data_IF_465382317856
#
_entry.id   IF_465382317856
#
_cell.length_a   1.000
_cell.length_b   1.000
_cell.length_c   1.000
_cell.angle_alpha   90.00
_cell.angle_beta   90.00
_cell.angle_gamma   90.00
#
_symmetry.space_group_name_H-M   'P 1'
#
loop_
_entity.id
_entity.type
_entity.pdbx_description
1 polymer ?
#
# COMPACT_ATOMS: atom_id res chain seq x y z
N UNK A 1 -1.71 17.85 9.69
CA UNK A 1 -2.22 18.52 8.71
C UNK A 1 -3.75 17.92 8.35
N UNK A 2 -4.59 18.31 7.96
CA UNK A 2 -6.19 18.25 7.65
C UNK A 2 -5.79 16.89 6.37
N UNK A 3 -5.67 15.39 6.48
CA UNK A 3 -6.35 14.66 5.18
C UNK A 3 -7.06 15.25 4.30
N UNK A 4 -6.77 15.58 3.40
CA UNK A 4 -7.68 15.67 1.96
C UNK A 4 -7.85 14.38 1.86
N UNK A 5 -9.42 14.41 1.66
CA UNK A 5 -9.91 12.90 1.32
C UNK A 5 -9.21 12.38 -0.17
N UNK A 6 -7.90 11.78 -0.03
CA UNK A 6 -7.58 11.34 -1.23
C UNK A 6 -8.44 10.13 -2.39
N UNK A 7 -8.81 10.07 -3.62
CA UNK A 7 -9.53 9.21 -4.10
C UNK A 7 -9.03 7.57 -4.01
N UNK A 8 -10.24 6.87 -3.37
CA UNK A 8 -9.93 5.62 -3.31
C UNK A 8 -10.15 4.21 -4.33
N UNK A 9 -9.42 3.36 -4.63
CA UNK A 9 -9.43 2.20 -5.49
C UNK A 9 -9.84 0.84 -4.58
N UNK A 10 -10.81 -0.20 -4.73
CA UNK A 10 -10.91 -1.49 -4.38
C UNK A 10 -9.60 -1.99 -4.95
N UNK A 11 -9.14 -3.23 -4.26
CA UNK A 11 -7.79 -3.77 -4.86
C UNK A 11 -7.95 -4.19 -6.05
N UNK A 12 -8.79 -4.79 -6.56
CA UNK A 12 -8.47 -4.82 -8.00
C UNK A 12 -8.03 -3.98 -8.64
N UNK A 13 -8.72 -2.85 -8.91
CA UNK A 13 -8.98 -1.50 -9.41
C UNK A 13 -7.59 -0.99 -9.07
N UNK A 14 -6.85 -0.77 -7.63
CA UNK A 14 -5.34 -0.53 -7.47
C UNK A 14 -4.26 -1.31 -8.12
N UNK A 15 -4.84 -2.91 -8.41
CA UNK A 15 -3.79 -3.55 -8.82
C UNK A 15 -3.46 -3.30 -10.46
N UNK A 16 -4.49 -2.59 -11.09
CA UNK A 16 -4.41 -2.74 -12.51
C UNK A 16 -4.02 -1.26 -12.59
N UNK A 17 -4.11 -0.35 -11.65
CA UNK A 17 -3.33 0.99 -12.24
C UNK A 17 -2.03 1.09 -11.55
N UNK A 18 -1.68 0.05 -10.90
CA UNK A 18 -0.17 -0.12 -10.09
C UNK A 18 0.64 -0.92 -10.91
N UNK A 19 0.00 -1.81 -12.25
CA UNK A 19 0.57 -2.70 -13.54
C UNK A 19 0.52 -1.79 -14.30
N UNK A 20 0.16 -0.40 -14.33
CA UNK A 20 0.27 0.61 -15.56
C UNK A 20 1.99 1.37 -15.68
N UNK A 21 2.47 1.60 -17.25
CA UNK A 21 3.85 1.46 -17.26
C UNK A 21 4.15 2.66 -16.32
N UNK A 22 5.27 3.17 -15.58
CA UNK A 22 5.22 4.35 -15.16
C UNK A 22 4.63 4.72 -13.49
N UNK A 23 3.76 3.79 -13.22
CA UNK A 23 2.69 3.65 -11.91
C UNK A 23 3.88 3.55 -10.58
N UNK A 24 3.61 4.12 -9.57
CA UNK A 24 4.70 3.62 -8.44
C UNK A 24 3.69 2.99 -7.12
N UNK A 25 3.81 2.23 -6.25
CA UNK A 25 3.09 1.94 -5.08
C UNK A 25 3.96 2.63 -3.66
N UNK A 26 3.25 3.68 -3.05
CA UNK A 26 3.53 3.95 -1.38
C UNK A 26 3.05 3.25 -0.44
N UNK A 27 3.80 3.32 0.63
CA UNK A 27 2.93 2.76 1.95
C UNK A 27 3.51 4.25 2.86
N UNK A 28 2.43 4.30 3.84
CA UNK A 28 2.11 5.39 4.80
C UNK A 28 2.27 4.75 6.45
N UNK A 29 3.23 4.64 6.82
CA UNK A 29 2.95 4.26 8.64
C UNK A 29 2.21 5.48 9.30
N UNK A 30 0.98 5.15 9.58
CA UNK A 30 0.32 5.70 9.99
C UNK A 30 0.44 5.38 11.50
N UNK A 31 0.58 4.62 12.34
CA UNK A 31 1.37 4.69 13.98
C UNK A 31 2.25 3.86 13.44
N UNK A 32 3.43 4.25 14.05
CA UNK A 32 4.57 3.41 14.18
C UNK A 32 4.71 2.70 15.40
N UNK A 33 4.99 1.17 15.10
CA UNK A 33 4.90 0.02 16.31
C UNK A 33 5.94 0.51 17.77
N UNK A 34 5.17 0.22 18.83
CA UNK A 34 6.08 -0.35 20.43
C UNK A 34 7.26 -0.75 19.81
N UNK A 35 8.53 -0.02 20.13
CA UNK A 35 9.64 -0.09 19.83
C UNK A 35 10.60 -1.42 20.35
N UNK A 36 9.62 -2.55 20.70
CA UNK A 36 9.84 -3.57 20.94
C UNK A 36 9.33 -4.52 19.80
N UNK A 37 8.26 -4.13 18.80
CA UNK A 37 7.82 -4.87 17.52
C UNK A 37 7.92 -3.79 16.13
N UNK A 38 9.19 -3.76 15.89
CA UNK A 38 9.70 -2.82 14.81
C UNK A 38 8.52 -2.58 13.26
N UNK A 39 7.43 -3.77 13.30
CA UNK A 39 6.90 -3.86 12.35
C UNK A 39 5.01 -4.30 12.58
N UNK A 40 4.63 -3.32 14.13
CA UNK A 40 2.99 -3.92 14.78
C UNK A 40 2.85 -2.66 14.81
N UNK A 41 2.52 -1.56 13.56
CA UNK A 41 1.69 -0.37 13.79
C UNK A 41 0.56 -0.69 12.50
N UNK A 42 0.15 0.74 12.16
CA UNK A 42 -1.04 0.77 11.21
C UNK A 42 -0.21 1.61 9.91
N UNK A 43 -0.63 0.70 8.88
CA UNK A 43 -0.17 1.59 7.26
C UNK A 43 -1.50 1.66 6.63
N UNK A 44 -1.32 1.88 5.21
CA UNK A 44 -2.07 2.37 3.93
C UNK A 44 -1.07 2.38 3.19
N UNK A 45 -1.58 1.80 2.09
CA UNK A 45 -1.07 1.66 0.81
C UNK A 45 -1.64 2.59 -0.44
N UNK A 46 -0.62 3.43 -1.19
CA UNK A 46 -1.36 4.06 -2.35
C UNK A 46 -0.49 3.27 -3.63
N UNK A 47 -1.23 3.76 -4.84
CA UNK A 47 -1.09 3.91 -5.79
C UNK A 47 -1.02 5.37 -6.34
N UNK A 48 0.56 5.64 -7.08
CA UNK A 48 1.09 7.08 -7.61
C UNK A 48 0.60 6.42 -9.22
N UNK A 49 0.10 7.12 -10.00
CA UNK A 49 0.15 7.16 -11.69
C UNK A 49 0.99 7.82 -11.73
N UNK A 50 1.64 7.80 -13.14
CA UNK A 50 2.66 8.47 -14.02
C UNK A 50 2.30 10.13 -13.67
N UNK A 51 0.97 10.03 -14.03
CA UNK A 51 1.01 11.69 -13.97
C UNK A 51 0.86 12.34 -12.49
N UNK A 52 1.39 11.42 -11.15
CA UNK A 52 1.15 12.33 -10.21
C UNK A 52 -0.47 11.94 -9.33
N UNK A 53 -1.13 11.28 -10.07
CA UNK A 53 -2.51 10.75 -9.38
C UNK A 53 -2.09 10.11 -8.25
N UNK A 54 -2.56 10.18 -6.92
CA UNK A 54 -1.96 9.19 -5.95
C UNK A 54 -3.56 8.81 -5.62
N UNK A 55 -3.96 7.73 -5.32
CA UNK A 55 -4.93 6.85 -4.82
C UNK A 55 -4.75 5.88 -3.89
N UNK A 56 -5.55 5.77 -2.94
CA UNK A 56 -5.74 4.67 -1.73
C UNK A 56 -6.13 3.58 -1.86
N UNK A 57 -5.31 2.58 -1.30
CA UNK A 57 -5.94 1.14 -1.22
C UNK A 57 -7.14 0.78 -0.52
N UNK A 58 -8.15 0.57 -0.96
CA UNK A 58 -9.26 0.42 0.37
C UNK A 58 -9.51 -0.92 -0.03
N UNK A 59 -9.60 -1.58 0.79
CA UNK A 59 -10.59 -2.84 1.19
C UNK A 59 -12.10 -2.70 1.72
N UNK A 60 -12.99 -3.92 1.91
CA UNK A 60 -14.19 -3.34 1.51
C UNK A 60 -14.90 -2.25 2.55
N UNK A 61 -14.67 -1.90 3.54
CA UNK A 61 -15.05 -0.89 4.78
C UNK A 61 -13.76 0.49 4.70
N UNK A 62 -14.36 1.72 5.54
CA UNK A 62 -13.05 2.39 5.83
C UNK A 62 -12.42 1.88 7.03
N UNK A 63 -12.94 0.93 7.62
CA UNK A 63 -12.03 0.10 8.75
C UNK A 63 -11.37 -0.18 8.40
N UNK A 64 -11.32 -0.42 7.09
CA UNK A 64 -10.30 -1.78 6.37
C UNK A 64 -9.06 -1.78 5.38
N UNK A 65 -8.97 -0.18 5.88
CA UNK A 65 -7.83 0.81 4.92
C UNK A 65 -6.77 0.55 5.77
N UNK A 66 -6.48 0.08 6.81
CA UNK A 66 -5.42 -0.17 7.70
C UNK A 66 -5.22 -1.44 7.91
N UNK A 67 -3.79 -1.82 7.42
CA UNK A 67 -3.31 -3.26 8.12
C UNK A 67 -2.69 -2.68 9.15
N UNK A 68 -2.71 -3.55 10.26
CA UNK A 68 -2.26 -3.48 11.63
C UNK A 68 -1.18 -4.50 12.34
N UNK A 69 -0.95 -5.72 11.22
CA UNK A 69 0.32 -6.26 11.72
C UNK A 69 1.36 -6.61 10.81
N UNK A 70 2.55 -6.89 10.84
CA UNK A 70 3.45 -7.25 9.98
C UNK A 70 2.80 -8.59 9.04
N UNK A 71 2.27 -9.52 9.93
CA UNK A 71 2.32 -10.76 8.91
C UNK A 71 1.21 -9.96 7.51
N UNK A 72 -0.02 -9.35 8.17
CA UNK A 72 -0.87 -8.52 7.29
C UNK A 72 -0.41 -7.53 5.88
N UNK A 73 0.89 -7.15 6.18
CA UNK A 73 1.69 -5.90 5.90
C UNK A 73 2.66 -6.96 4.34
N UNK A 74 3.30 -8.00 5.09
CA UNK A 74 4.09 -8.52 4.16
C UNK A 74 2.97 -9.21 3.54
N UNK A 75 1.87 -10.12 3.65
CA UNK A 75 0.75 -10.88 3.15
C UNK A 75 0.24 -9.91 1.79
N UNK A 76 0.40 -8.42 2.14
CA UNK A 76 -0.32 -7.79 0.96
C UNK A 76 0.73 -7.27 0.19
N UNK A 77 1.90 -7.02 0.75
CA UNK A 77 2.64 -6.15 -0.57
C UNK A 77 3.11 -7.53 -1.32
N UNK A 78 3.41 -8.96 -0.94
CA UNK A 78 4.21 -10.18 -1.88
C UNK A 78 2.54 -10.53 -2.11
N UNK A 79 1.53 -11.38 -1.64
CA UNK A 79 0.77 -11.63 -1.76
C UNK A 79 -0.33 -11.10 -2.73
N UNK A 80 -0.68 -10.36 -2.67
CA UNK A 80 -1.96 -9.14 -3.03
C UNK A 80 -1.63 -8.35 -4.10
N UNK A 81 -0.48 -7.81 -3.85
CA UNK A 81 -0.02 -6.41 -4.35
C UNK A 81 1.06 -6.88 -5.69
N UNK A 82 1.83 -7.84 -5.40
CA UNK A 82 3.19 -8.73 -5.64
C UNK A 82 4.07 -7.54 -6.01
N UNK A 83 4.58 -6.82 -4.77
CA UNK A 83 5.70 -5.80 -5.08
C UNK A 83 7.39 -6.29 -5.89
N UNK A 84 7.95 -5.65 -5.74
CA UNK A 84 9.18 -6.30 -6.70
C UNK A 84 10.18 -5.90 -5.53
N UNK A 85 9.93 -5.00 -4.44
CA UNK A 85 10.66 -4.98 -3.13
C UNK A 85 9.38 -4.43 -1.67
N UNK A 86 9.85 -4.45 -0.77
CA UNK A 86 9.07 -3.66 0.74
C UNK A 86 9.61 -2.77 0.91
N UNK A 87 9.62 -1.68 0.85
CA UNK A 87 10.17 -0.55 2.29
C UNK A 87 9.41 -0.17 3.41
N UNK A 88 9.56 -0.59 4.36
CA UNK A 88 8.69 -0.28 5.49
C UNK A 88 9.29 0.83 6.37
N UNK A 89 8.26 1.59 6.37
CA UNK A 89 8.54 2.93 7.42
C UNK A 89 8.52 2.69 8.44
N UNK A 90 9.67 3.45 9.22
CA UNK A 90 9.95 2.93 10.60
C UNK A 90 9.54 4.29 11.77
N UNK A 91 8.66 5.27 11.24
CA UNK A 91 8.45 6.27 11.94
C UNK A 91 6.80 6.99 11.60
N UNK A 92 6.24 6.93 12.47
CA UNK A 92 5.01 7.42 12.28
C UNK A 92 4.46 8.54 11.76
N UNK A 93 3.86 8.83 10.45
CA UNK A 93 4.26 9.60 9.42
C UNK A 93 4.95 9.82 7.96
N UNK A 94 5.92 8.72 8.22
CA UNK A 94 7.20 8.22 7.24
C UNK A 94 6.09 7.60 6.21
N UNK A 95 6.93 8.11 4.93
CA UNK A 95 6.08 7.78 3.34
C UNK A 95 7.11 7.09 2.72
N UNK A 96 7.42 6.16 2.65
CA UNK A 96 7.98 5.31 1.12
C UNK A 96 7.57 5.18 -0.14
N UNK A 97 8.07 5.42 -1.03
CA UNK A 97 7.30 5.16 -2.47
C UNK A 97 8.48 4.79 -3.52
N UNK A 98 8.14 4.26 -4.40
CA UNK A 98 8.86 3.84 -5.80
C UNK A 98 9.15 2.40 -5.93
N UNK A 99 8.38 2.12 -5.35
CA UNK A 99 7.98 0.17 -5.19
C UNK A 99 6.95 0.09 -6.32
N UNK A 100 7.03 -1.14 -7.33
CA UNK A 100 6.64 -1.36 -8.37
C UNK A 100 5.74 -2.69 -8.35
N UNK A 101 4.90 -2.65 -9.03
CA UNK A 101 4.52 -3.94 -9.13
C UNK A 101 4.87 -4.76 -9.88
N UNK A 102 5.42 -6.09 -9.89
CA UNK A 102 6.16 -7.06 -10.86
C UNK A 102 4.76 -7.88 -11.64
N UNK A 103 5.67 -7.43 -13.26
CA UNK A 103 4.86 -8.12 -14.49
C UNK A 103 4.39 -9.54 -13.98
N UNK A 104 3.50 -9.46 -14.45
CA UNK A 104 2.51 -10.98 -13.55
C UNK A 104 1.65 -11.49 -12.58
N UNK A 105 1.52 -10.56 -11.92
CA UNK A 105 1.42 -10.96 -10.41
C UNK A 105 -0.45 -10.63 -10.92
N UNK A 106 -0.85 -11.20 -11.47
CA UNK A 106 -1.98 -10.99 -11.94
C UNK A 106 -2.55 -12.67 -11.41
N UNK A 107 -2.62 -12.27 -9.94
CA UNK A 107 -3.33 -13.82 -9.42
C UNK A 107 -4.51 -14.51 -10.74
N UNK A 108 -4.18 -15.75 -11.06
CA UNK A 108 -5.01 -16.57 -11.70
C UNK A 108 -6.21 -17.15 -10.65
N UNK A 109 -7.04 -16.26 -10.97
CA UNK A 109 -8.79 -16.23 -9.98
C UNK A 109 -9.63 -16.35 -10.97
N UNK A 110 -10.11 -17.19 -12.19
CA UNK A 110 -11.44 -17.06 -12.35
C UNK A 110 -12.40 -17.21 -11.29
#
# INVERSE_FOLDING_TARGET
>A
MKRRTLPVLLERDFRKMAATDGATVEIECVSAPDPAERFSGEWLFYVVSREGDRFMLVTATARERIINSPIGLFGMASGKLNLDHLDVPFVAGDVRGGMHSRPGGSDPLE
#
